data_IF_723978234972
#
_entry.id   IF_723978234972
#
_cell.length_a   1.000
_cell.length_b   1.000
_cell.length_c   1.000
_cell.angle_alpha   90.00
_cell.angle_beta   90.00
_cell.angle_gamma   90.00
#
_symmetry.space_group_name_H-M   'P 1'
#
loop_
_entity.id
_entity.type
_entity.pdbx_description
1 polymer ?
#
# COMPACT_ATOMS: atom_id res chain seq x y z
N UNK A 1 17.97 -15.98 15.80
CA UNK A 1 17.36 -17.71 16.01
C UNK A 1 17.44 -18.22 14.26
N UNK A 2 17.94 -18.94 13.82
CA UNK A 2 17.86 -19.41 12.61
C UNK A 2 17.32 -19.72 11.68
N UNK A 3 17.04 -19.00 10.43
CA UNK A 3 16.08 -19.31 9.63
C UNK A 3 15.49 -21.35 9.52
N UNK A 4 16.21 -22.42 9.60
CA UNK A 4 15.84 -23.48 9.92
C UNK A 4 14.73 -23.78 11.34
N UNK A 5 15.34 -22.72 12.49
CA UNK A 5 14.38 -23.01 13.79
C UNK A 5 12.98 -22.48 13.59
N UNK A 6 13.01 -21.05 12.65
CA UNK A 6 12.17 -20.11 12.76
C UNK A 6 11.08 -21.32 11.63
N UNK A 7 11.49 -22.21 10.31
CA UNK A 7 11.02 -22.69 9.33
C UNK A 7 10.38 -23.96 9.66
N UNK A 8 11.03 -24.91 10.82
CA UNK A 8 10.07 -25.84 11.36
C UNK A 8 9.24 -25.35 12.46
N UNK A 9 8.78 -24.34 13.25
CA UNK A 9 7.79 -23.69 13.92
C UNK A 9 6.99 -23.35 13.29
N UNK A 10 7.27 -22.98 12.22
CA UNK A 10 5.94 -22.26 11.05
C UNK A 10 5.28 -23.15 10.66
N UNK A 11 6.49 -24.11 9.67
CA UNK A 11 5.72 -25.53 9.23
C UNK A 11 4.77 -25.53 9.95
N UNK A 12 4.57 -25.95 11.45
CA UNK A 12 3.97 -26.72 12.41
C UNK A 12 2.55 -26.07 12.37
N UNK A 13 3.03 -24.82 12.89
CA UNK A 13 1.57 -24.35 12.77
C UNK A 13 0.79 -23.37 11.58
N UNK A 14 1.68 -23.52 10.69
CA UNK A 14 1.03 -22.92 9.06
C UNK A 14 0.46 -24.22 8.59
N UNK A 15 0.93 -25.73 8.91
CA UNK A 15 -0.14 -26.81 8.08
C UNK A 15 -1.14 -27.16 8.91
N UNK A 16 -2.39 -27.21 7.92
CA UNK A 16 -3.30 -27.28 8.47
C UNK A 16 -4.08 -26.14 8.78
N UNK A 17 -3.80 -25.00 9.03
CA UNK A 17 -4.13 -24.04 9.83
C UNK A 17 -5.39 -23.47 9.62
N UNK A 18 -6.42 -23.71 8.53
CA UNK A 18 -7.78 -23.80 7.77
C UNK A 18 -8.33 -24.93 8.79
N UNK A 19 -8.13 -25.87 9.19
CA UNK A 19 -8.98 -26.34 9.97
C UNK A 19 -9.36 -26.21 11.29
N UNK A 20 -8.90 -25.29 11.91
CA UNK A 20 -8.99 -24.39 13.11
C UNK A 20 -9.81 -23.30 12.96
N UNK A 21 -10.28 -23.05 14.27
CA UNK A 21 -11.57 -21.72 13.90
C UNK A 21 -11.51 -20.17 13.77
N UNK A 22 -9.58 -20.64 14.24
CA UNK A 22 -9.25 -19.09 13.77
C UNK A 22 -8.62 -18.81 12.56
N UNK A 23 -9.05 -19.60 11.07
CA UNK A 23 -8.57 -19.32 10.44
C UNK A 23 -10.11 -19.48 9.31
N UNK A 24 -10.30 -19.06 8.37
CA UNK A 24 -11.32 -18.63 7.17
C UNK A 24 -11.78 -20.00 6.98
N UNK A 25 -12.72 -20.59 6.60
CA UNK A 25 -13.23 -21.82 6.33
C UNK A 25 -12.54 -21.90 4.67
N UNK A 26 -11.22 -22.29 4.85
CA UNK A 26 -10.98 -22.91 3.01
C UNK A 26 -11.66 -23.92 2.62
N UNK A 27 -12.20 -23.72 1.02
CA UNK A 27 -13.41 -24.64 0.44
C UNK A 27 -13.04 -25.27 -0.80
N UNK A 28 -11.38 -25.11 -1.21
CA UNK A 28 -10.72 -25.51 -2.37
C UNK A 28 -10.36 -27.12 -2.13
N UNK A 29 -10.12 -27.42 -0.61
CA UNK A 29 -9.99 -28.60 -0.64
C UNK A 29 -11.37 -29.59 -0.64
N UNK A 30 -12.45 -29.10 -0.78
CA UNK A 30 -13.39 -30.00 -1.04
C UNK A 30 -13.78 -30.26 -2.87
N UNK A 31 -12.75 -29.40 -3.53
CA UNK A 31 -12.70 -29.26 -5.35
C UNK A 31 -11.46 -30.57 -5.24
N UNK A 32 -11.15 -31.51 -4.62
CA UNK A 32 -10.44 -32.50 -4.76
C UNK A 32 -8.72 -32.80 -5.14
N UNK A 33 -8.16 -31.50 -3.75
CA UNK A 33 -7.16 -31.42 -3.84
C UNK A 33 -6.76 -32.72 -3.05
N UNK A 34 -5.48 -32.94 -3.20
CA UNK A 34 -4.72 -34.27 -2.22
C UNK A 34 -3.82 -33.80 -1.54
N UNK A 35 -4.63 -34.67 -0.29
CA UNK A 35 -3.91 -34.28 1.21
C UNK A 35 -3.95 -33.07 1.25
N UNK A 36 -5.25 -32.51 2.27
CA UNK A 36 -5.33 -31.28 2.39
C UNK A 36 -4.72 -30.76 3.80
N UNK A 37 -4.70 -31.25 4.94
CA UNK A 37 -4.34 -31.40 5.75
C UNK A 37 -2.42 -30.63 5.78
N UNK A 38 -1.50 -31.57 4.26
CA UNK A 38 -0.81 -30.58 4.55
C UNK A 38 -0.72 -29.44 3.86
N UNK A 39 -1.54 -28.57 3.47
CA UNK A 39 -1.74 -27.28 2.96
C UNK A 39 -2.23 -26.16 4.25
N UNK A 40 -1.63 -25.00 4.12
CA UNK A 40 -1.91 -24.05 4.64
C UNK A 40 -2.17 -22.76 3.93
N UNK A 41 -3.35 -21.98 4.53
CA UNK A 41 -3.61 -20.63 3.96
C UNK A 41 -3.31 -19.84 4.54
N UNK A 42 -3.00 -18.32 4.23
CA UNK A 42 -2.70 -17.03 4.21
C UNK A 42 -3.29 -16.00 3.67
N UNK A 43 -4.00 -15.05 3.75
CA UNK A 43 -4.52 -13.95 3.48
C UNK A 43 -3.08 -12.23 3.23
N UNK A 44 -3.14 -11.08 2.44
CA UNK A 44 -2.37 -10.82 2.26
C UNK A 44 -3.42 -9.14 2.46
N UNK A 45 -4.25 -9.42 1.78
CA UNK A 45 -5.10 -8.03 2.03
C UNK A 45 -6.27 -8.09 1.15
N UNK A 46 -7.42 -6.83 1.78
CA UNK A 46 -8.60 -7.25 1.72
C UNK A 46 -9.71 -5.58 1.21
N UNK A 47 -10.58 -5.71 0.98
CA UNK A 47 -10.92 -4.49 0.48
C UNK A 47 -10.09 -3.04 1.37
N UNK A 48 -10.27 -3.31 2.57
CA UNK A 48 -10.08 -2.19 3.30
C UNK A 48 -8.44 -1.54 3.71
N UNK A 49 -7.94 -2.53 3.03
CA UNK A 49 -5.85 -2.56 2.95
C UNK A 49 -5.57 -1.21 3.02
N UNK A 50 -5.12 -0.72 3.14
CA UNK A 50 -4.48 0.53 2.63
C UNK A 50 -2.98 0.14 2.04
N UNK A 51 -2.36 1.56 1.51
CA UNK A 51 -1.23 1.52 0.70
C UNK A 51 -0.02 0.12 1.10
N UNK A 52 0.15 0.44 2.58
CA UNK A 52 1.22 -0.86 2.96
C UNK A 52 0.99 -2.07 2.56
N UNK A 53 -0.41 -2.34 3.16
CA UNK A 53 -0.76 -4.22 3.13
C UNK A 53 -0.73 -3.97 1.12
N UNK A 54 -1.35 -3.22 0.11
CA UNK A 54 -0.85 -3.75 -1.18
C UNK A 54 -0.01 -3.28 -1.52
N UNK A 55 1.01 -3.08 -0.80
CA UNK A 55 2.16 -2.88 -1.97
C UNK A 55 3.42 -4.23 -1.02
N UNK A 56 2.98 -4.80 0.21
CA UNK A 56 3.10 -6.05 0.47
C UNK A 56 2.72 -7.13 -0.25
N UNK A 57 1.36 -6.90 -0.48
CA UNK A 57 0.44 -8.14 -1.38
C UNK A 57 1.21 -8.21 -2.72
N UNK A 58 1.36 -7.08 -2.91
CA UNK A 58 2.62 -7.14 -4.94
C UNK A 58 3.35 -8.08 -4.43
N UNK A 59 4.48 -7.95 -3.34
CA UNK A 59 5.58 -8.70 -3.71
C UNK A 59 5.15 -10.39 -3.07
N UNK A 60 4.16 -10.44 -2.26
CA UNK A 60 3.20 -11.81 -2.07
C UNK A 60 3.15 -12.51 -3.59
N UNK A 61 2.64 -11.46 -4.41
CA UNK A 61 1.74 -11.85 -5.65
C UNK A 61 3.17 -12.25 -6.72
N UNK A 62 4.26 -11.56 -6.84
CA UNK A 62 5.44 -11.63 -8.08
C UNK A 62 6.22 -13.08 -6.90
N UNK A 63 6.43 -13.01 -5.75
CA UNK A 63 7.19 -14.75 -5.32
C UNK A 63 6.46 -15.94 -5.56
N UNK A 64 5.10 -15.39 -5.35
CA UNK A 64 4.23 -16.63 -5.06
C UNK A 64 4.03 -17.24 -6.35
N UNK A 65 3.86 -16.39 -7.61
CA UNK A 65 3.67 -16.67 -9.19
C UNK A 65 4.21 -18.04 -9.34
N UNK A 66 5.73 -18.38 -9.37
CA UNK A 66 5.69 -19.40 -9.67
C UNK A 66 5.42 -20.83 -9.26
N UNK A 67 4.91 -20.53 -7.91
CA UNK A 67 4.90 -21.57 -7.41
C UNK A 67 2.94 -21.88 -7.09
N UNK A 68 2.19 -20.99 -8.16
CA UNK A 68 0.50 -21.18 -8.88
C UNK A 68 0.98 -21.94 -9.94
N UNK A 69 2.22 -21.77 -10.54
CA UNK A 69 2.08 -22.18 -12.02
C UNK A 69 2.78 -23.55 -11.81
N UNK A 70 3.57 -23.83 -10.81
CA UNK A 70 3.86 -25.33 -10.29
C UNK A 70 2.75 -26.26 -9.42
N UNK A 71 1.59 -25.41 -9.44
CA UNK A 71 0.90 -26.31 -8.35
C UNK A 71 1.30 -26.48 -6.73
N UNK A 72 1.93 -26.25 -6.47
CA UNK A 72 2.14 -25.83 -5.02
C UNK A 72 1.06 -24.76 -3.95
N UNK A 73 1.05 -23.71 -4.45
CA UNK A 73 0.31 -23.15 -4.07
C UNK A 73 -0.98 -22.61 -4.86
N UNK A 74 -2.02 -22.18 -4.50
CA UNK A 74 -3.17 -21.46 -5.16
C UNK A 74 -3.76 -19.70 -4.71
N UNK A 75 -3.93 -19.08 -5.35
CA UNK A 75 -4.32 -17.97 -5.43
C UNK A 75 -5.87 -18.30 -4.51
N UNK A 76 -6.20 -17.54 -3.69
CA UNK A 76 -7.18 -17.91 -3.03
C UNK A 76 -8.32 -15.89 -3.04
N UNK A 77 -9.05 -16.34 -3.03
CA UNK A 77 -10.02 -15.34 -3.36
C UNK A 77 -11.61 -15.34 -2.85
N UNK A 78 -12.13 -14.95 -1.64
CA UNK A 78 -13.53 -15.27 -0.98
C UNK A 78 -14.07 -14.09 -0.37
N UNK A 79 -15.06 -13.88 -0.86
CA UNK A 79 -16.38 -12.97 -0.29
C UNK A 79 -16.65 -13.25 1.23
N UNK A 80 -16.63 -11.88 1.55
CA UNK A 80 -16.39 -11.66 3.09
C UNK A 80 -17.95 -11.34 3.51
N UNK A 81 -18.69 -11.18 4.63
CA UNK A 81 -19.51 -9.73 4.48
C UNK A 81 -19.51 -8.67 5.44
N UNK A 82 -18.08 -8.83 5.83
CA UNK A 82 -17.56 -7.58 6.98
C UNK A 82 -16.79 -7.10 6.00
N UNK A 83 -15.76 -7.30 4.71
CA UNK A 83 -14.69 -6.60 4.29
C UNK A 83 -15.27 -6.70 3.12
N UNK A 84 -16.08 -7.26 2.33
CA UNK A 84 -16.44 -7.59 0.91
C UNK A 84 -15.45 -8.42 0.72
N UNK A 85 -14.48 -8.74 0.43
CA UNK A 85 -13.63 -9.63 -0.45
C UNK A 85 -12.22 -9.60 0.67
N UNK A 86 -11.93 -10.76 0.66
CA UNK A 86 -10.40 -11.85 1.21
C UNK A 86 -9.59 -12.17 -0.17
N UNK A 87 -8.41 -11.96 -0.42
CA UNK A 87 -6.98 -12.28 -0.79
C UNK A 87 -6.06 -12.79 -0.24
N UNK A 88 -5.35 -13.94 -1.05
CA UNK A 88 -4.54 -14.13 -0.32
C UNK A 88 -3.83 -16.23 -0.99
N UNK A 89 -2.96 -16.49 -0.19
CA UNK A 89 -2.68 -18.28 -1.03
C UNK A 89 -2.92 -19.27 0.10
N UNK A 90 -3.69 -20.64 -0.76
CA UNK A 90 -2.97 -22.04 -0.09
C UNK A 90 -2.10 -22.39 -0.66
N UNK A 91 -1.15 -22.82 0.19
CA UNK A 91 0.42 -23.29 0.02
C UNK A 91 0.56 -25.16 0.43
N UNK A 92 1.00 -25.68 -0.28
CA UNK A 92 1.41 -26.95 0.18
C UNK A 92 2.66 -27.07 0.78
N UNK A 93 2.68 -27.56 2.08
CA UNK A 93 3.49 -27.23 3.48
C UNK A 93 4.60 -28.36 3.22
N UNK A 94 3.95 -29.57 2.91
CA UNK A 94 4.81 -30.64 2.75
C UNK A 94 4.79 -31.81 1.16
N UNK A 95 5.69 -32.19 1.14
CA UNK A 95 5.18 -33.19 -0.66
C UNK A 95 4.52 -34.18 -0.25
N UNK A 96 4.44 -35.48 -1.13
CA UNK A 96 4.30 -36.84 -1.04
C UNK A 96 5.01 -37.91 0.01
N UNK A 97 6.40 -37.51 -0.04
CA UNK A 97 7.57 -37.95 0.35
C UNK A 97 7.52 -37.51 2.14
N UNK A 98 6.66 -36.62 2.38
CA UNK A 98 7.15 -35.59 3.95
C UNK A 98 8.09 -34.55 3.79
N UNK A 99 8.37 -34.02 2.42
CA UNK A 99 9.66 -33.05 2.60
C UNK A 99 9.13 -31.84 3.22
N UNK A 100 9.31 -30.33 3.40
CA UNK A 100 9.05 -29.01 3.65
C UNK A 100 9.29 -28.46 1.92
N UNK A 101 8.08 -27.96 1.58
CA UNK A 101 8.32 -27.83 -0.03
C UNK A 101 8.84 -26.23 -0.14
N UNK A 102 9.69 -25.83 -0.87
CA UNK A 102 9.98 -24.60 -1.36
C UNK A 102 9.19 -23.28 -1.62
N UNK A 103 7.62 -23.49 -1.78
CA UNK A 103 6.74 -22.55 -1.42
C UNK A 103 6.27 -22.20 0.12
N UNK A 104 6.51 -23.03 0.80
CA UNK A 104 6.25 -23.19 2.40
C UNK A 104 7.59 -21.93 2.88
N UNK A 105 8.77 -22.26 2.57
CA UNK A 105 9.75 -21.74 2.80
C UNK A 105 9.76 -20.01 2.26
N UNK A 106 9.39 -19.99 0.82
CA UNK A 106 9.27 -18.54 0.48
C UNK A 106 8.17 -17.39 1.49
N UNK A 107 7.29 -18.53 1.77
CA UNK A 107 6.18 -17.66 2.75
C UNK A 107 7.00 -17.24 3.93
N UNK A 108 7.40 -18.56 4.42
CA UNK A 108 8.04 -18.33 5.26
C UNK A 108 9.56 -16.52 5.59
N UNK A 109 9.90 -17.37 4.79
CA UNK A 109 11.29 -15.99 4.23
C UNK A 109 10.15 -14.69 4.68
N UNK A 110 9.01 -14.55 3.93
CA UNK A 110 8.63 -13.48 3.79
C UNK A 110 8.09 -12.86 4.73
N UNK A 111 7.50 -13.89 5.94
CA UNK A 111 7.09 -13.42 6.79
C UNK A 111 7.84 -12.99 7.97
N UNK A 112 8.86 -13.76 7.75
CA UNK A 112 10.28 -13.17 8.47
C UNK A 112 10.70 -12.20 8.39
N UNK A 113 10.98 -11.55 6.87
CA UNK A 113 11.03 -9.92 6.46
C UNK A 113 10.31 -9.16 7.59
N UNK A 114 8.91 -9.67 7.17
CA UNK A 114 7.82 -8.96 7.94
C UNK A 114 8.08 -8.20 9.22
N UNK A 115 8.37 -9.60 10.09
CA UNK A 115 8.67 -9.36 11.25
C UNK A 115 9.57 -8.17 11.88
N UNK A 116 10.47 -8.53 10.97
CA UNK A 116 11.70 -7.28 10.88
C UNK A 116 11.48 -6.26 10.36
N UNK A 117 11.10 -5.59 9.55
CA UNK A 117 10.48 -4.47 8.72
C UNK A 117 9.65 -4.64 8.18
N UNK A 118 8.34 -3.30 8.47
CA UNK A 118 6.59 -4.05 8.05
C UNK A 118 6.54 -4.00 6.15
N UNK A 119 7.78 -3.65 5.59
CA UNK A 119 7.54 -2.79 4.00
C UNK A 119 8.46 -3.73 3.66
N UNK A 120 8.08 -4.66 2.69
CA UNK A 120 8.71 -5.75 1.93
C UNK A 120 9.70 -5.26 0.32
N UNK A 121 8.84 -3.86 0.29
CA UNK A 121 9.72 -3.15 -1.39
C UNK A 121 9.29 -1.77 -1.03
N UNK A 122 10.12 -1.06 0.04
CA UNK A 122 10.25 0.64 0.37
C UNK A 122 10.09 1.03 -0.98
N UNK A 123 10.12 1.06 -2.14
CA UNK A 123 10.26 1.44 -3.72
C UNK A 123 8.74 1.80 -3.83
N UNK A 124 8.01 0.32 -3.66
CA UNK A 124 6.57 0.36 -4.45
C UNK A 124 5.91 0.50 -3.01
N UNK A 125 6.10 0.73 -1.69
CA UNK A 125 5.62 1.61 -1.44
C UNK A 125 5.43 3.09 -1.21
N UNK A 126 6.87 3.26 -1.76
CA UNK A 126 6.64 4.81 -1.37
C UNK A 126 6.13 5.37 -2.72
N UNK A 127 6.18 4.85 -3.99
CA UNK A 127 5.74 5.23 -4.93
C UNK A 127 4.16 4.98 -4.84
N UNK A 128 3.20 4.42 -4.22
CA UNK A 128 1.91 4.36 -3.64
C UNK A 128 1.35 5.36 -3.04
N UNK A 129 2.82 5.72 -2.54
CA UNK A 129 1.87 6.82 -1.53
C UNK A 129 2.00 8.39 -1.68
N UNK A 130 3.37 8.57 -2.75
CA UNK A 130 3.66 9.38 -3.82
C UNK A 130 1.78 9.30 -4.99
N UNK A 131 1.96 8.66 -5.31
CA UNK A 131 0.60 8.57 -6.26
C UNK A 131 -0.73 8.99 -5.84
N UNK A 132 -0.94 8.05 -4.57
CA UNK A 132 -2.27 8.71 -3.77
C UNK A 132 -2.67 10.01 -3.05
N UNK A 133 -1.30 10.55 -2.89
CA UNK A 133 -0.69 12.11 -2.32
C UNK A 133 -1.21 12.72 -3.76
N UNK A 134 -1.03 12.50 -5.14
CA UNK A 134 -1.15 13.82 -6.22
C UNK A 134 -2.64 12.98 -6.42
N UNK A 135 -3.34 11.85 -6.15
CA UNK A 135 -5.03 11.71 -6.28
C UNK A 135 -5.82 12.53 -5.58
N UNK A 136 -5.02 12.62 -4.62
CA UNK A 136 -5.64 13.52 -3.60
C UNK A 136 -5.32 15.00 -3.35
N UNK A 137 -4.04 15.49 -4.04
CA UNK A 137 -3.94 16.67 -4.37
C UNK A 137 -5.19 17.19 -5.62
N UNK A 138 -5.33 16.44 -6.75
CA UNK A 138 -6.16 16.49 -7.85
C UNK A 138 -7.69 16.97 -7.26
N UNK A 139 -8.06 16.01 -6.35
CA UNK A 139 -9.25 15.83 -5.81
C UNK A 139 -9.71 17.46 -5.19
N UNK A 140 -8.71 17.58 -3.98
CA UNK A 140 -8.71 19.31 -3.07
C UNK A 140 -8.60 20.55 -3.92
N UNK A 141 -7.87 20.34 -4.94
CA UNK A 141 -7.27 21.88 -5.51
C UNK A 141 -8.07 21.99 -6.74
N UNK A 142 -8.39 20.97 -7.51
CA UNK A 142 -9.13 20.86 -9.48
C UNK A 142 -9.74 21.95 -9.20
N UNK A 143 -11.03 22.41 -8.93
CA UNK A 143 -11.03 23.38 -8.42
C UNK A 143 -10.86 25.10 -7.75
N UNK A 144 -9.41 25.24 -7.60
CA UNK A 144 -8.88 25.98 -7.85
C UNK A 144 -8.07 26.74 -8.77
N UNK A 145 -7.88 25.25 -9.31
CA UNK A 145 -6.21 25.62 -10.22
C UNK A 145 -7.37 26.15 -11.84
N UNK A 146 -6.26 26.95 -12.38
CA UNK A 146 -6.85 27.70 -14.23
C UNK A 146 -7.23 26.54 -14.65
N UNK A 147 -8.08 26.93 -15.35
CA UNK A 147 -8.44 25.92 -16.69
C UNK A 147 -8.19 25.54 -17.71
N UNK A 148 -6.52 25.99 -18.11
CA UNK A 148 -5.94 26.09 -19.39
C UNK A 148 -4.84 24.55 -18.56
N UNK A 149 -4.79 24.62 -17.36
CA UNK A 149 -3.79 23.60 -16.82
C UNK A 149 -4.70 22.16 -16.58
N UNK A 150 -6.34 22.18 -16.17
CA UNK A 150 -6.58 20.57 -16.17
C UNK A 150 -6.77 19.97 -17.33
N UNK A 151 -7.10 20.27 -18.41
CA UNK A 151 -6.44 19.06 -19.71
C UNK A 151 -4.85 19.74 -19.94
N UNK A 152 -4.23 19.79 -19.66
CA UNK A 152 -3.09 19.93 -20.20
C UNK A 152 -1.91 18.81 -19.48
N UNK A 153 -0.67 18.44 -20.55
CA UNK A 153 0.50 17.83 -20.14
C UNK A 153 1.11 18.37 -19.46
N UNK A 154 0.75 19.26 -18.57
CA UNK A 154 1.44 19.57 -17.45
C UNK A 154 0.74 18.84 -16.25
N UNK A 155 1.71 18.00 -14.97
CA UNK A 155 1.68 17.34 -14.38
C UNK A 155 1.40 18.63 -13.20
N UNK A 156 0.17 19.18 -12.93
CA UNK A 156 -0.06 20.82 -11.79
C UNK A 156 0.09 20.07 -10.68
N UNK A 157 -0.37 18.74 -10.22
CA UNK A 157 -0.81 17.90 -9.22
C UNK A 157 0.37 17.24 -8.39
N UNK A 158 1.51 16.78 -9.64
CA UNK A 158 3.41 16.27 -9.04
C UNK A 158 3.68 17.69 -8.67
N UNK A 159 3.61 19.22 -9.52
CA UNK A 159 3.88 20.18 -8.71
C UNK A 159 3.66 20.78 -7.52
N UNK A 160 2.43 20.56 -7.26
CA UNK A 160 1.53 21.37 -5.91
C UNK A 160 2.34 20.11 -4.80
N UNK A 161 2.45 19.02 -4.89
CA UNK A 161 2.92 18.32 -3.93
C UNK A 161 4.58 18.11 -3.92
N UNK A 162 5.19 18.66 -4.87
CA UNK A 162 7.11 19.11 -4.82
C UNK A 162 7.23 20.29 -4.34
N UNK A 163 5.58 21.25 -4.48
CA UNK A 163 6.22 22.84 -3.82
C UNK A 163 6.03 22.24 -1.80
N UNK A 164 4.75 21.33 -1.79
CA UNK A 164 4.45 20.73 -0.17
C UNK A 164 5.46 20.19 0.41
N UNK A 165 6.25 19.54 -0.66
CA UNK A 165 7.68 18.65 -0.10
C UNK A 165 8.74 19.51 0.47
N UNK A 166 8.84 20.95 -0.02
CA UNK A 166 10.14 21.96 0.01
C UNK A 166 9.12 22.93 0.62
N UNK A 167 8.41 23.14 1.07
CA UNK A 167 8.10 24.01 1.44
C UNK A 167 6.76 24.10 3.06
N UNK A 168 6.43 23.08 3.22
CA UNK A 168 5.25 22.19 4.37
C UNK A 168 5.31 21.02 4.28
N UNK A 169 6.48 19.88 4.63
CA UNK A 169 5.77 18.81 5.23
C UNK A 169 5.41 17.76 5.46
N UNK A 170 4.66 18.59 6.98
CA UNK A 170 3.70 18.48 7.56
C UNK A 170 2.29 17.87 6.63
N UNK A 171 1.97 18.72 5.73
CA UNK A 171 0.84 18.64 4.70
C UNK A 171 0.89 17.36 4.08
N UNK A 172 2.11 16.24 3.91
CA UNK A 172 2.94 15.51 3.00
C UNK A 172 2.14 14.04 4.23
N UNK A 173 2.40 14.47 5.33
CA UNK A 173 2.41 13.21 6.77
C UNK A 173 1.05 12.24 5.92
N UNK A 174 1.98 10.65 5.85
CA UNK A 174 0.78 9.63 5.56
C UNK A 174 -0.01 9.27 7.11
N UNK A 175 -0.85 9.33 7.50
CA UNK A 175 -1.12 9.31 8.96
C UNK A 175 -2.25 8.42 9.09
N UNK A 176 -3.01 7.98 7.52
CA UNK A 176 -4.49 6.84 7.87
C UNK A 176 -3.76 5.37 6.66
N UNK A 177 -2.64 5.76 5.87
CA UNK A 177 -2.17 4.58 5.29
C UNK A 177 -2.81 4.83 4.00
N UNK A 178 -3.50 5.57 3.37
CA UNK A 178 -4.05 6.26 2.10
C UNK A 178 -3.67 7.59 0.95
N UNK A 179 -2.71 7.68 1.58
CA UNK A 179 -2.06 8.80 1.45
C UNK A 179 -2.21 10.15 1.27
N UNK A 180 -0.85 11.53 1.58
CA UNK A 180 -1.14 12.15 2.23
C UNK A 180 -2.63 12.85 1.62
N UNK A 181 -3.35 14.30 2.82
CA UNK A 181 -4.55 14.47 2.26
C UNK A 181 -3.96 16.28 3.06
N UNK A 182 -3.07 17.23 2.22
CA UNK A 182 -3.18 18.22 2.20
C UNK A 182 -4.25 19.05 2.67
N UNK A 183 -4.43 20.00 3.62
CA UNK A 183 -5.34 20.89 3.46
C UNK A 183 -5.44 21.65 2.00
N UNK A 184 -7.21 22.57 2.22
CA UNK A 184 -7.22 22.95 1.14
C UNK A 184 -6.54 24.29 1.11
N UNK A 185 -5.92 25.33 2.33
CA UNK A 185 -5.35 26.32 2.14
C UNK A 185 -3.69 25.66 1.92
N UNK A 186 -3.46 24.61 2.29
CA UNK A 186 -1.97 24.98 1.80
C UNK A 186 -1.72 24.14 0.22
N UNK A 187 -2.74 23.70 -0.10
CA UNK A 187 -2.82 23.72 -1.95
C UNK A 187 -3.22 24.84 -2.46
N UNK A 188 -3.90 25.79 -2.27
CA UNK A 188 -3.87 26.94 -2.23
C UNK A 188 -2.97 28.20 -2.64
N UNK A 189 -2.05 27.71 -1.69
CA UNK A 189 -1.02 28.80 -1.70
C UNK A 189 0.34 28.21 -2.42
N UNK A 190 -0.38 26.66 -2.31
CA UNK A 190 1.46 25.98 -3.50
C UNK A 190 0.62 26.15 -5.23
N UNK A 191 -0.62 26.49 -5.58
CA UNK A 191 -0.72 27.04 -6.60
C UNK A 191 -0.71 28.35 -7.12
N UNK A 192 -0.90 29.66 -5.97
CA UNK A 192 -0.67 30.55 -5.84
C UNK A 192 0.87 30.85 -6.29
N UNK A 193 1.78 30.11 -5.39
CA UNK A 193 3.20 30.48 -5.32
C UNK A 193 3.75 29.84 -7.14
N UNK A 194 3.28 28.75 -7.79
CA UNK A 194 3.39 27.98 -8.82
C UNK A 194 2.54 28.96 -10.14
N UNK A 195 2.24 30.21 -9.83
CA UNK A 195 0.95 30.68 -10.81
C UNK A 195 -0.06 30.01 -11.48
N UNK A 196 -0.30 28.85 -10.69
CA UNK A 196 -1.65 27.75 -11.21
C UNK A 196 -2.93 28.20 -10.46
N UNK A 197 -3.27 28.94 -9.51
CA UNK A 197 -3.92 29.30 -9.05
C UNK A 197 -5.08 29.93 -9.99
N UNK A 198 -6.45 30.07 -10.10
CA UNK A 198 -7.13 30.73 -10.97
C UNK A 198 -7.08 31.77 -10.91
N UNK A 199 -7.39 32.99 -11.63
CA UNK A 199 -6.90 34.40 -11.43
C UNK A 199 -8.36 34.78 -10.69
N UNK A 200 -9.36 34.32 -10.85
CA UNK A 200 -10.50 35.38 -10.12
C UNK A 200 -10.34 34.94 -8.66
N UNK A 201 -10.10 33.62 -8.12
CA UNK A 201 -10.09 33.29 -6.62
C UNK A 201 -8.50 33.77 -6.05
N UNK A 202 -7.52 33.91 -7.25
CA UNK A 202 -6.67 34.61 -6.86
C UNK A 202 -6.52 36.05 -6.67
N UNK A 203 -7.49 37.08 -6.93
CA UNK A 203 -7.83 37.91 -7.12
C UNK A 203 -9.03 38.34 -5.89
N UNK A 204 -9.74 37.67 -5.10
CA UNK A 204 -10.25 37.36 -5.07
C UNK A 204 -9.45 37.98 -2.91
N UNK A 205 -8.36 36.54 -3.06
CA UNK A 205 -7.58 36.47 -1.29
C UNK A 205 -6.30 36.70 -1.67
N UNK A 206 -5.48 37.74 -2.82
CA UNK A 206 -4.37 38.31 -3.23
C UNK A 206 -3.60 38.31 -1.72
N UNK A 207 -4.19 39.12 -0.77
CA UNK A 207 -3.67 39.31 0.03
C UNK A 207 -3.31 38.47 1.21
N UNK A 208 -4.33 38.07 1.58
CA UNK A 208 -4.37 36.93 2.29
C UNK A 208 -3.01 35.76 1.72
N UNK A 209 -3.51 34.91 0.79
CA UNK A 209 -2.61 34.27 0.04
C UNK A 209 -0.94 34.62 -0.13
N UNK A 210 -1.13 36.14 -0.08
CA UNK A 210 0.36 36.59 -0.10
C UNK A 210 0.94 36.28 1.58
N UNK A 211 0.06 36.54 2.36
CA UNK A 211 0.79 36.47 3.71
C UNK A 211 0.88 35.26 3.77
N UNK A 212 0.12 34.07 3.40
CA UNK A 212 0.33 32.68 4.35
C UNK A 212 1.29 31.63 3.10
N UNK A 213 1.87 32.56 1.99
CA UNK A 213 3.02 32.32 1.39
C UNK A 213 4.06 32.48 2.02
N UNK A 214 4.14 33.85 2.82
CA UNK A 214 5.61 34.18 3.39
C UNK A 214 5.44 33.60 4.53
N UNK A 215 4.19 33.49 5.24
CA UNK A 215 4.31 32.05 6.62
C UNK A 215 4.89 30.89 6.19
N UNK A 216 4.74 30.44 5.14
CA UNK A 216 5.23 28.76 4.90
C UNK A 216 6.78 28.76 4.33
N UNK A 217 6.88 30.09 3.90
CA UNK A 217 8.61 30.03 3.06
C UNK A 217 9.46 30.55 4.05
N UNK A 218 8.69 31.33 5.55
CA UNK A 218 9.97 31.42 6.53
C UNK A 218 10.64 30.48 6.94
N UNK A 219 9.30 29.20 7.40
CA UNK A 219 10.10 28.03 8.22
C UNK A 219 11.42 27.30 7.29
N UNK A 220 11.52 27.68 6.32
CA UNK A 220 13.28 27.68 5.45
C UNK A 220 14.31 28.39 6.18
N UNK A 221 14.29 28.75 7.51
CA UNK A 221 15.76 29.37 8.23
C UNK A 221 15.94 28.78 9.25
N UNK A 222 15.15 27.88 9.67
CA UNK A 222 15.51 27.53 11.02
C UNK A 222 15.90 25.92 10.97
N UNK A 223 16.12 25.52 9.76
CA UNK A 223 16.34 23.76 9.84
C UNK A 223 17.51 23.79 8.84
N UNK A 224 18.42 25.16 8.68
CA UNK A 224 19.67 24.63 7.90
C UNK A 224 20.64 24.32 9.18
#
# INVERSE_FOLDING_TARGET
MHFEDHLDDFVKEFKGNWQKFESFGWSHWRMGIEDPENWGIFYTHNRDSGILDLSNASVFDKEMEPFVEDGTAHSESHNHWGCGWIDGYSVRVVDEDGNVTDAVKKVCELKMALEEYPVLDDSDYSNREYEAAVENISQIAHNFVRDDLIDSDVDWCADVFSWLWDNDQTELENNDDQGAYPSEDSCKIALYALGYLDPEIKKEDEEELTQKLIEATKNRGNNG
#
